data_IF_399699546524
#
_entry.id   IF_399699546524
#
_cell.length_a   1.000
_cell.length_b   1.000
_cell.length_c   1.000
_cell.angle_alpha   90.00
_cell.angle_beta   90.00
_cell.angle_gamma   90.00
#
_symmetry.space_group_name_H-M   'P 1'
#
loop_
_entity.id
_entity.type
_entity.pdbx_description
1 polymer ?
#
# COMPACT_ATOMS: atom_id res chain seq x y z
N UNK A 1 0.84 -14.46 6.78
CA UNK A 1 1.86 -14.21 5.63
C UNK A 1 2.12 -15.56 5.27
N UNK A 2 3.23 -16.53 5.84
CA UNK A 2 3.86 -17.39 6.16
C UNK A 2 2.95 -18.84 4.87
N UNK A 3 1.72 -19.09 6.66
CA UNK A 3 1.09 -20.37 6.13
C UNK A 3 0.47 -19.85 4.85
N UNK A 4 0.08 -18.59 4.61
CA UNK A 4 -0.84 -18.08 3.45
C UNK A 4 0.25 -18.35 2.30
N UNK A 5 1.67 -17.83 2.04
CA UNK A 5 1.74 -18.55 1.05
C UNK A 5 2.40 -20.25 0.73
N UNK A 6 2.84 -20.44 1.62
CA UNK A 6 2.91 -22.28 1.45
C UNK A 6 1.72 -22.56 0.69
N UNK A 7 0.49 -22.41 1.32
CA UNK A 7 -1.07 -23.09 0.62
C UNK A 7 -1.11 -22.68 -0.65
N UNK A 8 -0.69 -21.12 -1.09
CA UNK A 8 -0.67 -20.49 -2.58
C UNK A 8 0.55 -21.10 -3.25
N UNK A 9 1.93 -22.14 -3.27
CA UNK A 9 2.45 -22.51 -3.50
C UNK A 9 2.16 -24.08 -3.93
N UNK A 10 1.64 -24.95 -3.12
CA UNK A 10 0.54 -26.12 -2.90
C UNK A 10 -0.48 -26.13 -4.12
N UNK A 11 -0.94 -25.15 -4.06
CA UNK A 11 -2.48 -24.94 -4.91
C UNK A 11 -1.79 -24.30 -5.97
N UNK A 12 -0.67 -23.91 -6.80
CA UNK A 12 -0.35 -22.78 -7.40
C UNK A 12 -0.64 -23.17 -8.95
N UNK A 13 -0.96 -24.25 -9.78
CA UNK A 13 -1.60 -24.68 -10.73
C UNK A 13 -2.94 -24.29 -10.71
N UNK A 14 -3.79 -24.60 -9.43
CA UNK A 14 -5.16 -23.83 -9.47
C UNK A 14 -5.53 -22.59 -9.48
N UNK A 15 -4.97 -21.40 -9.07
CA UNK A 15 -4.46 -20.42 -8.74
C UNK A 15 -4.87 -19.27 -10.22
N UNK A 16 -6.17 -19.14 -10.31
CA UNK A 16 -7.10 -18.08 -11.44
C UNK A 16 -6.60 -16.88 -11.23
N UNK A 17 -6.43 -16.04 -9.87
CA UNK A 17 -6.47 -14.38 -9.42
C UNK A 17 -5.83 -14.84 -7.85
N UNK A 18 -4.83 -14.06 -8.09
CA UNK A 18 -4.02 -13.32 -7.04
C UNK A 18 -4.73 -12.24 -6.59
N UNK A 19 -4.88 -12.02 -5.05
CA UNK A 19 -5.47 -11.15 -4.39
C UNK A 19 -5.04 -10.19 -2.87
N UNK A 20 -5.35 -9.13 -2.73
CA UNK A 20 -4.51 -8.68 -1.43
C UNK A 20 -5.45 -7.04 -1.51
N UNK A 21 -5.77 -6.64 -1.01
CA UNK A 21 -6.42 -5.54 -0.80
C UNK A 21 -6.11 -4.49 -1.44
N UNK A 22 -4.64 -4.23 -0.60
CA UNK A 22 -4.11 -2.77 -1.38
C UNK A 22 -2.79 -3.54 -2.42
N UNK A 23 -2.31 -2.77 -3.29
CA UNK A 23 -1.01 -2.87 -3.86
C UNK A 23 0.21 -3.13 -3.18
N UNK A 24 0.26 -2.54 -2.09
CA UNK A 24 1.42 -2.62 -1.23
C UNK A 24 1.36 -3.89 -0.38
N UNK A 25 0.24 -4.26 0.29
CA UNK A 25 0.04 -5.89 0.57
C UNK A 25 0.10 -7.39 -0.34
N UNK A 26 0.29 -6.84 -1.46
CA UNK A 26 0.57 -7.98 -2.23
C UNK A 26 2.16 -7.61 -2.91
N UNK A 27 2.37 -6.96 -2.57
CA UNK A 27 3.90 -6.42 -3.02
C UNK A 27 4.97 -7.05 -1.72
N UNK A 28 4.25 -6.97 0.00
CA UNK A 28 4.59 -7.07 1.11
C UNK A 28 4.44 -8.61 0.88
N UNK A 29 3.83 -9.39 0.30
CA UNK A 29 4.13 -10.63 0.30
C UNK A 29 4.60 -11.21 -0.60
N UNK A 30 5.26 -10.68 -2.20
CA UNK A 30 6.32 -10.95 -2.88
C UNK A 30 7.06 -10.72 -2.26
N UNK A 31 7.85 -9.47 -1.85
CA UNK A 31 8.89 -9.66 -0.63
C UNK A 31 9.54 -10.50 0.45
N UNK A 32 8.41 -10.98 0.89
CA UNK A 32 8.07 -12.02 1.73
C UNK A 32 8.67 -13.53 1.24
N UNK A 33 8.17 -13.97 0.06
CA UNK A 33 8.53 -15.09 -0.72
C UNK A 33 10.26 -14.63 -1.18
N UNK A 34 10.58 -13.03 -1.69
CA UNK A 34 11.91 -13.33 -1.41
C UNK A 34 12.98 -13.22 -0.79
N UNK A 35 12.69 -13.52 0.77
CA UNK A 35 13.04 -13.49 1.81
C UNK A 35 12.78 -14.55 2.32
N UNK A 36 12.00 -15.75 2.07
CA UNK A 36 12.37 -16.90 3.19
C UNK A 36 11.46 -17.87 2.27
N UNK A 37 11.98 -17.78 0.57
CA UNK A 37 11.88 -18.83 -0.11
C UNK A 37 12.39 -19.99 0.11
N UNK A 38 13.75 -20.01 0.67
CA UNK A 38 15.13 -21.27 0.88
C UNK A 38 14.20 -22.10 2.36
N UNK A 39 13.61 -21.56 3.20
CA UNK A 39 12.73 -21.94 4.47
C UNK A 39 11.55 -22.60 4.00
N UNK A 40 10.82 -21.93 3.15
CA UNK A 40 9.32 -22.40 2.23
C UNK A 40 9.87 -23.67 1.62
N UNK A 41 10.77 -23.98 0.48
CA UNK A 41 10.78 -25.03 -0.06
C UNK A 41 11.39 -26.39 0.84
N UNK A 42 12.32 -25.39 2.28
CA UNK A 42 12.42 -27.01 3.12
C UNK A 42 11.66 -27.80 3.68
N UNK A 43 9.97 -26.67 3.97
CA UNK A 43 8.97 -27.18 5.02
C UNK A 43 8.18 -28.59 3.68
N UNK A 44 8.74 -27.37 2.39
CA UNK A 44 7.52 -28.17 1.15
C UNK A 44 8.73 -29.51 0.95
N UNK A 45 9.60 -29.82 1.49
CA UNK A 45 10.46 -30.85 1.11
C UNK A 45 10.42 -31.77 2.30
N UNK A 46 10.49 -31.32 3.65
CA UNK A 46 10.26 -32.30 4.78
C UNK A 46 8.83 -32.34 5.03
N UNK A 47 7.68 -31.81 4.92
CA UNK A 47 6.97 -31.71 5.66
C UNK A 47 6.91 -31.34 6.81
N UNK A 48 7.69 -30.59 7.81
CA UNK A 48 7.76 -30.14 8.62
C UNK A 48 7.86 -28.66 8.47
N UNK A 49 6.93 -28.28 9.77
CA UNK A 49 6.65 -26.83 9.57
C UNK A 49 7.14 -26.41 11.37
N UNK A 50 7.21 -27.28 12.25
CA UNK A 50 7.02 -27.26 13.33
C UNK A 50 7.34 -26.17 14.35
N UNK A 51 8.56 -25.49 13.90
CA UNK A 51 9.57 -24.84 14.54
C UNK A 51 9.10 -23.18 13.98
N UNK A 52 8.88 -23.43 12.92
CA UNK A 52 8.35 -21.50 12.35
C UNK A 52 6.52 -21.38 13.12
N UNK A 53 5.87 -22.58 13.17
CA UNK A 53 4.24 -22.24 13.31
C UNK A 53 4.31 -22.53 14.81
N UNK A 54 4.38 -21.41 15.70
CA UNK A 54 4.13 -21.48 17.08
C UNK A 54 2.29 -21.79 17.19
N UNK A 55 1.44 -21.40 16.90
CA UNK A 55 -0.05 -21.52 16.78
C UNK A 55 -0.75 -22.69 16.66
N UNK A 56 -0.56 -23.19 17.71
CA UNK A 56 -1.55 -24.82 17.33
C UNK A 56 -2.68 -24.96 16.57
N UNK A 57 -3.54 -23.96 15.98
CA UNK A 57 -4.82 -23.63 15.20
C UNK A 57 -4.51 -24.11 13.75
N UNK A 58 -3.25 -23.21 13.70
CA UNK A 58 -2.61 -22.76 12.03
C UNK A 58 -1.87 -23.75 11.76
N UNK A 59 -0.89 -24.81 12.95
CA UNK A 59 -0.62 -26.14 12.69
C UNK A 59 -1.47 -27.00 12.51
N UNK A 60 -2.29 -27.37 13.16
CA UNK A 60 -3.65 -28.44 12.80
C UNK A 60 -4.34 -28.45 11.48
N UNK A 61 -4.06 -26.94 11.05
CA UNK A 61 -4.84 -26.81 9.45
C UNK A 61 -3.73 -27.10 8.33
N UNK A 62 -2.78 -26.64 8.26
CA UNK A 62 -1.20 -26.68 7.74
C UNK A 62 -1.15 -28.54 8.02
N UNK A 63 -1.36 -29.18 8.82
CA UNK A 63 -1.05 -30.84 8.55
C UNK A 63 -2.09 -31.27 8.43
N UNK A 64 -3.27 -30.57 7.30
CA UNK A 64 -3.81 -31.55 6.53
C UNK A 64 -4.04 -31.04 5.04
N UNK A 65 -2.71 -29.96 4.88
CA UNK A 65 -2.35 -29.86 3.36
C UNK A 65 -1.10 -30.25 3.01
N UNK A 66 -0.35 -30.13 3.78
CA UNK A 66 1.12 -30.28 3.88
C UNK A 66 1.47 -31.77 3.20
N UNK A 67 1.93 -32.13 2.11
CA UNK A 67 2.31 -33.04 2.08
C UNK A 67 4.31 -33.29 1.28
N UNK A 68 5.09 -33.90 1.46
CA UNK A 68 6.54 -33.77 1.37
C UNK A 68 6.18 -34.15 -0.34
N UNK A 69 6.87 -32.69 -1.22
CA UNK A 69 6.37 -32.25 -2.47
C UNK A 69 8.13 -32.01 -2.96
N UNK A 70 8.94 -32.95 -3.15
CA UNK A 70 10.40 -32.42 -3.40
C UNK A 70 10.94 -31.82 -4.82
N UNK A 71 9.44 -32.10 -6.08
CA UNK A 71 9.78 -31.44 -7.42
C UNK A 71 8.56 -29.67 -7.24
N UNK A 72 7.80 -30.07 -6.42
CA UNK A 72 7.72 -28.54 -6.44
C UNK A 72 8.81 -28.06 -5.11
N UNK A 73 9.45 -28.30 -4.47
CA UNK A 73 10.23 -27.48 -3.29
C UNK A 73 11.43 -27.01 -4.71
N UNK A 74 12.14 -28.09 -4.97
CA UNK A 74 13.21 -27.95 -6.12
C UNK A 74 12.61 -26.86 -7.23
N UNK A 75 11.62 -27.04 -7.97
CA UNK A 75 10.99 -25.80 -8.73
C UNK A 75 10.95 -24.57 -8.38
N UNK A 76 10.37 -24.23 -7.41
CA UNK A 76 10.43 -22.91 -6.44
C UNK A 76 11.48 -22.27 -6.37
N UNK A 77 12.64 -23.38 -5.95
CA UNK A 77 13.97 -22.83 -5.67
C UNK A 77 14.53 -22.43 -7.11
N UNK A 78 15.07 -23.37 -7.69
CA UNK A 78 15.01 -22.63 -9.27
C UNK A 78 14.49 -21.39 -9.55
N UNK A 79 13.25 -21.31 -9.26
CA UNK A 79 12.28 -20.38 -10.33
C UNK A 79 12.74 -18.83 -8.99
N UNK A 80 12.95 -19.02 -7.81
CA UNK A 80 13.26 -17.48 -6.82
C UNK A 80 15.00 -17.46 -6.67
N UNK A 81 15.81 -18.75 -6.55
CA UNK A 81 17.45 -18.29 -7.02
C UNK A 81 17.87 -17.25 -8.11
N UNK A 82 17.15 -17.15 -8.86
CA UNK A 82 17.54 -16.06 -10.31
C UNK A 82 17.15 -14.91 -9.29
N UNK A 83 17.98 -13.63 -9.76
CA UNK A 83 17.95 -12.43 -9.77
C UNK A 83 16.91 -11.92 -10.31
N UNK A 84 16.44 -12.20 -11.33
CA UNK A 84 15.65 -11.39 -12.15
C UNK A 84 14.52 -12.40 -11.94
N UNK A 85 13.81 -11.19 -11.30
CA UNK A 85 11.95 -11.64 -10.91
C UNK A 85 10.83 -10.86 -11.80
N UNK A 86 11.30 -10.33 -12.65
CA UNK A 86 10.34 -10.05 -13.94
C UNK A 86 9.41 -11.61 -13.80
N UNK A 87 7.80 -11.15 -13.99
CA UNK A 87 7.23 -11.79 -14.51
C UNK A 87 7.09 -13.35 -13.09
N UNK A 88 7.58 -12.98 -12.30
CA UNK A 88 7.94 -13.94 -10.99
C UNK A 88 6.20 -14.87 -10.97
N UNK A 89 5.45 -13.70 -10.78
CA UNK A 89 3.87 -14.00 -10.84
C UNK A 89 3.40 -14.81 -11.65
N UNK A 90 3.86 -15.13 -13.10
CA UNK A 90 3.20 -16.00 -13.94
C UNK A 90 3.79 -17.33 -14.22
N UNK A 91 5.63 -17.27 -13.85
CA UNK A 91 6.21 -18.04 -13.25
C UNK A 91 5.83 -18.93 -12.56
N UNK A 92 5.68 -18.16 -11.19
CA UNK A 92 5.13 -19.55 -10.23
C UNK A 92 3.70 -19.70 -9.85
N UNK A 93 2.96 -18.81 -10.75
CA UNK A 93 1.50 -19.42 -10.51
C UNK A 93 0.76 -19.25 -12.30
N UNK A 94 1.04 -19.81 -12.97
CA UNK A 94 1.02 -19.81 -14.59
C UNK A 94 -0.26 -19.88 -14.94
N UNK A 95 -1.38 -20.07 -14.34
CA UNK A 95 -2.86 -19.67 -14.87
C UNK A 95 -3.58 -18.47 -13.94
N UNK A 96 -2.98 -17.82 -13.23
CA UNK A 96 -3.01 -16.78 -13.25
C UNK A 96 -3.60 -15.32 -14.24
N UNK A 97 -4.94 -15.02 -14.17
CA UNK A 97 -5.53 -14.41 -15.16
C UNK A 97 -5.51 -12.77 -14.72
N UNK A 98 -5.37 -13.06 -13.96
CA UNK A 98 -5.31 -10.59 -13.31
C UNK A 98 -4.75 -11.17 -11.59
N UNK A 99 -4.63 -9.80 -11.59
CA UNK A 99 -4.26 -9.17 -10.00
C UNK A 99 -5.70 -8.34 -9.30
N UNK A 100 -6.17 -9.01 -8.11
CA UNK A 100 -7.40 -8.17 -7.63
C UNK A 100 -6.38 -7.70 -6.35
N UNK A 101 -6.35 -6.48 -6.92
CA UNK A 101 -5.95 -5.12 -5.80
C UNK A 101 -6.04 -4.10 -6.07
N UNK A 102 -6.34 -2.82 -5.07
CA UNK A 102 -6.26 -1.37 -5.07
C UNK A 102 -5.08 -1.07 -5.88
N UNK A 103 -5.37 -0.51 -6.89
CA UNK A 103 -3.65 0.19 -7.70
C UNK A 103 -4.23 1.99 -8.22
N UNK A 104 -5.58 2.53 -7.68
CA UNK A 104 -5.76 3.73 -7.41
C UNK A 104 -4.99 4.77 -6.44
N UNK A 105 -5.60 5.88 -6.78
CA UNK A 105 -4.81 6.69 -5.59
C UNK A 105 -3.40 6.52 -5.03
N UNK A 106 -3.29 6.90 -3.82
CA UNK A 106 -1.74 6.76 -3.58
C UNK A 106 -0.88 5.42 -4.00
N UNK A 107 -2.13 4.68 -3.90
CA UNK A 107 -1.63 2.87 -4.44
C UNK A 107 -1.17 2.94 -6.07
N UNK A 108 -1.17 3.94 -6.75
CA UNK A 108 -0.78 3.63 -8.22
C UNK A 108 0.74 3.86 -8.67
N UNK A 109 1.35 4.71 -7.10
CA UNK A 109 3.11 4.39 -7.11
C UNK A 109 3.49 3.07 -7.43
N UNK A 110 3.10 2.31 -7.29
CA UNK A 110 3.38 0.72 -7.07
C UNK A 110 3.23 -0.01 -8.34
N UNK A 111 2.42 0.50 -9.34
CA UNK A 111 1.86 -0.06 -10.95
C UNK A 111 2.81 -0.62 -11.28
N UNK A 112 4.33 0.66 -11.37
CA UNK A 112 5.37 -0.14 -11.97
C UNK A 112 5.96 -1.65 -11.15
N UNK A 113 6.01 -1.69 -10.15
CA UNK A 113 6.72 -2.83 -10.00
C UNK A 113 6.02 -3.66 -9.71
N UNK A 114 4.04 -3.72 -10.06
CA UNK A 114 3.18 -4.68 -10.08
C UNK A 114 3.70 -5.11 -11.24
N UNK A 115 3.91 -4.13 -12.28
CA UNK A 115 4.06 -4.63 -13.76
C UNK A 115 5.41 -5.37 -14.21
N UNK A 116 6.45 -5.24 -13.60
CA UNK A 116 7.72 -5.73 -13.21
C UNK A 116 7.29 -7.80 -12.85
N UNK A 117 6.81 -7.65 -11.51
CA UNK A 117 6.22 -8.86 -10.88
C UNK A 117 5.35 -9.53 -11.89
N UNK A 118 4.12 -8.85 -12.44
CA UNK A 118 3.00 -9.43 -12.79
C UNK A 118 3.54 -9.50 -14.70
N UNK A 119 4.12 -9.52 -15.17
CA UNK A 119 4.59 -9.26 -16.49
C UNK A 119 3.17 -8.47 -17.27
N UNK A 120 2.96 -6.90 -16.56
CA UNK A 120 2.01 -6.37 -17.33
C UNK A 120 0.09 -7.03 -17.17
N UNK A 121 -0.37 -7.95 -15.97
CA UNK A 121 -1.39 -8.36 -15.86
C UNK A 121 -2.43 -7.19 -15.32
N UNK A 122 -2.28 -6.25 -15.03
CA UNK A 122 -3.00 -5.17 -14.50
C UNK A 122 -3.98 -4.08 -15.58
N UNK A 123 -5.64 -4.20 -15.32
CA UNK A 123 -6.63 -3.34 -15.85
C UNK A 123 -7.74 -3.19 -14.67
N UNK A 124 -7.64 -2.09 -14.87
CA UNK A 124 -8.88 -1.75 -13.56
C UNK A 124 -9.63 0.18 -14.05
N UNK A 125 -11.08 -0.82 -14.07
CA UNK A 125 -12.05 0.28 -14.15
C UNK A 125 -12.92 0.14 -12.81
N UNK A 126 -13.48 0.98 -11.97
CA UNK A 126 -14.26 0.50 -11.05
C UNK A 126 -15.65 1.30 -11.34
N UNK A 127 -16.59 0.93 -10.97
CA UNK A 127 -18.48 1.09 -11.33
C UNK A 127 -19.01 1.12 -9.97
N UNK A 128 -18.93 2.31 -9.78
CA UNK A 128 -19.74 2.33 -7.93
C UNK A 128 -20.98 1.89 -8.21
N UNK A 129 -21.67 0.83 -7.11
CA UNK A 129 -22.85 -0.02 -6.98
C UNK A 129 -23.84 1.44 -6.19
N UNK A 130 -25.18 1.81 -7.10
CA UNK A 130 -26.00 2.80 -6.05
C UNK A 130 -26.82 1.95 -5.27
N UNK A 131 -26.55 0.99 -4.66
CA UNK A 131 -27.70 0.57 -4.24
C UNK A 131 -26.84 0.22 -2.39
N UNK A 132 -25.79 0.53 -2.41
CA UNK A 132 -25.02 0.83 -1.47
C UNK A 132 -25.16 2.07 -0.17
N UNK A 133 -25.44 2.86 -0.93
CA UNK A 133 -25.79 4.13 -0.13
C UNK A 133 -26.40 5.24 -1.08
N UNK A 134 -26.83 6.39 -0.39
CA UNK A 134 -27.08 7.44 -1.43
C UNK A 134 -25.80 8.59 -1.23
N UNK A 135 -25.40 8.73 -2.66
CA UNK A 135 -24.67 9.60 -3.12
C UNK A 135 -24.70 10.74 -3.61
N UNK A 136 -23.51 11.97 -3.44
CA UNK A 136 -24.00 13.09 -3.28
C UNK A 136 -22.44 13.55 -3.94
N UNK A 137 -22.55 14.52 -4.92
CA UNK A 137 -21.40 15.02 -5.72
C UNK A 137 -20.92 16.28 -5.33
N UNK A 138 -19.50 16.89 -4.89
CA UNK A 138 -19.16 18.40 -4.94
C UNK A 138 -18.10 18.51 -6.02
N UNK A 139 -18.51 19.52 -6.90
CA UNK A 139 -18.10 20.10 -7.90
C UNK A 139 -16.51 20.65 -7.59
N UNK A 140 -15.46 19.93 -8.22
CA UNK A 140 -13.41 20.73 -7.92
C UNK A 140 -13.83 21.70 -8.62
N UNK A 141 -14.41 21.86 -9.90
CA UNK A 141 -14.47 23.26 -10.75
C UNK A 141 -14.45 24.58 -9.76
N UNK A 142 -13.51 25.76 -10.00
CA UNK A 142 -13.24 26.99 -9.54
C UNK A 142 -14.72 27.73 -9.93
N UNK A 143 -15.34 27.48 -10.70
CA UNK A 143 -16.69 28.60 -11.13
C UNK A 143 -17.94 27.89 -10.91
N UNK A 144 -18.00 27.01 -10.02
CA UNK A 144 -19.55 26.56 -9.46
C UNK A 144 -19.43 27.01 -8.04
N UNK A 145 -20.57 27.52 -7.65
CA UNK A 145 -21.38 27.46 -6.83
C UNK A 145 -21.15 26.65 -5.65
N UNK A 146 -20.55 25.78 -4.52
CA UNK A 146 -20.68 24.73 -3.98
C UNK A 146 -22.74 24.17 -4.11
N UNK A 147 -22.96 24.31 -4.85
CA UNK A 147 -24.11 22.77 -5.42
C UNK A 147 -23.59 21.66 -5.61
N UNK A 148 -24.56 20.66 -4.34
CA UNK A 148 -23.84 19.32 -4.24
C UNK A 148 -25.31 18.88 -5.49
N UNK A 149 -24.72 18.24 -6.43
CA UNK A 149 -25.08 17.13 -7.26
C UNK A 149 -24.80 16.09 -6.99
N UNK A 150 -26.75 15.56 -7.66
CA UNK A 150 -26.82 14.08 -7.50
C UNK A 150 -25.55 13.21 -7.94
N UNK A 151 -25.32 12.02 -7.86
CA UNK A 151 -24.46 11.25 -8.71
C UNK A 151 -24.91 10.67 -9.68
N UNK A 152 -26.21 10.76 -10.09
CA UNK A 152 -26.63 10.30 -11.38
C UNK A 152 -26.29 11.56 -12.49
N UNK A 153 -25.88 12.77 -12.22
CA UNK A 153 -26.06 14.37 -12.76
C UNK A 153 -24.26 14.48 -13.07
N UNK A 154 -23.86 13.56 -12.49
CA UNK A 154 -22.19 13.95 -12.81
C UNK A 154 -21.76 13.97 -14.05
N UNK A 155 -20.86 15.20 -14.30
CA UNK A 155 -20.65 15.39 -15.68
C UNK A 155 -19.04 14.23 -15.68
N UNK A 156 -18.95 13.52 -17.16
CA UNK A 156 -17.90 13.21 -17.60
C UNK A 156 -16.59 13.79 -17.95
N UNK A 157 -15.67 13.52 -17.47
CA UNK A 157 -13.71 14.71 -17.32
C UNK A 157 -14.03 15.86 -16.17
N UNK A 158 -15.01 15.79 -15.66
CA UNK A 158 -15.15 16.50 -14.39
C UNK A 158 -14.23 15.76 -12.85
N UNK A 159 -14.01 16.08 -11.75
CA UNK A 159 -13.56 15.83 -10.63
C UNK A 159 -14.37 16.29 -9.74
N UNK A 160 -14.82 15.19 -8.18
CA UNK A 160 -15.89 15.62 -7.66
C UNK A 160 -15.63 15.19 -6.06
N UNK A 161 -15.40 15.65 -5.02
CA UNK A 161 -15.61 15.54 -3.62
C UNK A 161 -16.90 14.66 -3.43
N UNK A 162 -16.68 13.08 -2.81
CA UNK A 162 -17.60 12.55 -2.76
C UNK A 162 -18.68 13.44 -1.22
N UNK A 163 -19.90 12.84 -1.50
CA UNK A 163 -20.70 12.91 0.12
C UNK A 163 -21.56 11.90 -0.10
N UNK A 164 -21.59 11.34 1.31
CA UNK A 164 -22.72 10.14 1.39
C UNK A 164 -23.59 10.33 2.72
N UNK A 165 -24.44 9.16 2.28
CA UNK A 165 -25.69 9.25 3.25
C UNK A 165 -26.47 8.04 3.18
N UNK A 166 -25.59 7.23 4.64
CA UNK A 166 -25.81 6.06 5.07
C UNK A 166 -27.08 5.42 5.67
N UNK A 167 -27.15 4.44 5.76
CA UNK A 167 -27.97 3.52 6.49
C UNK A 167 -27.66 3.57 8.16
N UNK A 168 -26.58 3.55 8.73
CA UNK A 168 -25.59 4.11 9.47
C UNK A 168 -25.80 5.34 10.74
N UNK A 169 -26.13 6.08 10.11
CA UNK A 169 -26.50 7.47 10.52
C UNK A 169 -25.41 8.37 10.05
N UNK A 170 -24.74 7.80 8.52
CA UNK A 170 -23.71 9.21 8.70
C UNK A 170 -24.71 10.00 7.03
N UNK A 171 -24.97 11.49 7.38
CA UNK A 171 -25.44 11.94 7.06
C UNK A 171 -24.58 13.44 5.64
N UNK A 172 -24.88 13.03 4.96
CA UNK A 172 -24.11 14.04 3.95
C UNK A 172 -22.72 14.13 4.26
N UNK A 173 -22.49 13.15 4.91
CA UNK A 173 -20.79 13.09 5.53
C UNK A 173 -19.91 13.10 4.11
N UNK A 174 -18.81 14.19 4.43
CA UNK A 174 -17.78 14.52 3.30
C UNK A 174 -16.61 13.32 3.05
N UNK A 175 -16.36 12.52 2.54
CA UNK A 175 -15.49 11.04 2.58
C UNK A 175 -14.33 11.72 2.73
N UNK A 176 -14.28 12.88 1.67
CA UNK A 176 -12.69 13.81 1.33
C UNK A 176 -12.27 12.83 0.25
N UNK A 177 -12.52 11.69 -0.28
CA UNK A 177 -12.06 11.02 -1.56
C UNK A 177 -12.64 12.21 -2.80
N UNK A 178 -11.95 12.45 -4.36
CA UNK A 178 -11.60 12.80 -5.01
C UNK A 178 -11.87 11.97 -6.03
N UNK A 179 -12.79 12.21 -6.72
CA UNK A 179 -13.52 11.04 -8.04
C UNK A 179 -13.32 11.86 -9.47
N UNK A 180 -12.55 11.39 -10.38
CA UNK A 180 -12.58 11.83 -11.88
C UNK A 180 -13.66 11.00 -12.65
N UNK A 181 -14.57 11.39 -12.90
CA UNK A 181 -15.65 10.81 -14.09
C UNK A 181 -15.07 10.67 -14.95
N UNK A 182 -15.03 9.09 -15.25
CA UNK A 182 -14.49 8.44 -17.04
C UNK A 182 -15.36 8.09 -17.84
N UNK A 183 -16.68 7.85 -17.48
CA UNK A 183 -17.85 7.57 -18.29
C UNK A 183 -19.08 6.90 -17.79
N UNK A 184 -19.72 6.28 -18.26
CA UNK A 184 -21.15 5.72 -17.58
C UNK A 184 -21.40 4.28 -18.27
N UNK A 185 -21.81 3.41 -17.25
CA UNK A 185 -22.49 2.28 -17.39
C UNK A 185 -23.81 2.14 -17.27
N UNK A 186 -24.03 2.26 -18.48
CA UNK A 186 -25.98 2.44 -18.46
C UNK A 186 -26.39 4.15 -18.32
N UNK A 187 -26.37 3.80 -16.82
CA UNK A 187 -26.83 5.40 -16.14
C UNK A 187 -26.16 5.39 -15.18
N UNK A 188 -25.21 4.58 -14.67
CA UNK A 188 -24.14 4.72 -13.41
C UNK A 188 -22.99 5.15 -13.88
N UNK A 189 -22.37 6.08 -13.16
CA UNK A 189 -21.41 6.79 -13.25
C UNK A 189 -19.81 5.97 -13.24
N UNK A 190 -18.76 5.52 -14.26
CA UNK A 190 -18.00 5.31 -14.13
C UNK A 190 -16.43 6.07 -13.24
N UNK A 191 -15.99 5.70 -12.43
CA UNK A 191 -15.31 6.51 -11.50
C UNK A 191 -13.49 6.13 -11.37
N UNK A 192 -12.66 7.26 -11.38
CA UNK A 192 -11.13 7.12 -11.22
C UNK A 192 -11.29 7.71 -9.62
N UNK A 193 -10.74 7.09 -9.27
CA UNK A 193 -10.26 7.52 -7.76
C UNK A 193 -8.76 8.36 -8.14
N UNK A 194 -8.85 9.66 -7.62
CA UNK A 194 -7.65 10.79 -7.69
C UNK A 194 -7.07 10.69 -6.81
N UNK A 195 -7.42 11.20 -5.49
CA UNK A 195 -6.76 11.33 -4.75
C UNK A 195 -7.92 11.57 -2.83
N UNK A 196 -7.06 11.56 -1.74
CA UNK A 196 -8.04 11.41 -0.99
C UNK A 196 -7.10 13.38 -0.16
N UNK A 197 -8.33 13.98 0.17
CA UNK A 197 -8.23 15.45 0.30
C UNK A 197 -7.30 15.22 1.92
N UNK A 198 -5.82 15.79 1.89
CA UNK A 198 -5.31 16.40 3.05
C UNK A 198 -4.47 15.33 3.06
N UNK A 199 -3.70 14.11 2.08
CA UNK A 199 -2.96 13.32 2.50
C UNK A 199 -1.81 13.47 1.59
N UNK A 200 -0.68 13.78 2.24
CA UNK A 200 0.92 14.32 2.09
C UNK A 200 1.23 13.32 1.87
N UNK A 201 1.70 12.26 2.68
CA UNK A 201 2.37 10.78 2.80
C UNK A 201 1.26 9.75 2.41
N UNK A 202 1.87 8.76 2.01
CA UNK A 202 0.82 7.61 1.83
C UNK A 202 2.00 6.12 1.63
N UNK A 203 2.33 4.87 2.27
CA UNK A 203 2.56 3.98 2.27
C UNK A 203 1.57 2.57 1.89
N UNK A 204 0.77 2.63 2.79
CA UNK A 204 -0.23 1.20 3.00
C UNK A 204 -1.59 2.44 3.55
N UNK A 205 -2.04 1.95 4.67
CA UNK A 205 -3.14 2.45 4.88
C UNK A 205 -2.88 3.55 5.97
N UNK A 206 -1.51 4.07 6.07
CA UNK A 206 -1.14 4.97 6.89
C UNK A 206 -1.66 6.79 5.68
N UNK A 207 -2.29 7.55 6.32
CA UNK A 207 -2.21 8.52 6.03
C UNK A 207 -1.53 10.14 6.73
N UNK A 208 -0.48 10.42 6.29
CA UNK A 208 -0.27 11.42 7.21
C UNK A 208 -0.22 13.00 6.41
N UNK A 209 -1.02 14.05 6.84
CA UNK A 209 -1.30 15.33 6.66
C UNK A 209 -0.15 15.63 6.92
N UNK A 210 -0.15 17.44 6.23
CA UNK A 210 0.88 18.49 6.13
C UNK A 210 1.15 18.22 7.94
N UNK A 211 -0.12 18.81 8.73
CA UNK A 211 -0.45 19.40 10.07
C UNK A 211 0.26 18.24 10.85
N UNK A 212 0.55 17.37 10.74
CA UNK A 212 0.74 16.12 11.03
C UNK A 212 2.71 16.00 10.96
N UNK A 213 2.92 16.08 9.63
CA UNK A 213 4.34 16.19 9.32
C UNK A 213 5.23 17.50 9.92
N UNK A 214 4.32 18.51 10.00
CA UNK A 214 5.13 19.70 10.71
C UNK A 214 5.03 19.72 12.13
N UNK A 215 4.00 18.94 12.97
CA UNK A 215 4.36 18.87 14.44
C UNK A 215 5.27 17.55 14.39
N UNK A 216 5.70 16.38 13.58
CA UNK A 216 6.81 15.97 13.70
C UNK A 216 8.03 16.34 13.44
N UNK A 217 8.26 17.17 12.54
CA UNK A 217 9.15 17.99 12.10
C UNK A 217 9.72 19.05 13.61
N UNK A 218 8.66 20.05 14.04
CA UNK A 218 9.22 20.46 14.99
C UNK A 218 9.49 19.47 16.82
N UNK A 219 8.91 18.23 16.76
CA UNK A 219 9.43 17.38 17.89
C UNK A 219 10.29 17.18 17.48
N UNK A 220 10.87 16.63 16.18
CA UNK A 220 12.38 16.48 16.01
C UNK A 220 13.19 17.87 16.25
N UNK A 221 12.98 19.09 15.82
CA UNK A 221 13.41 20.08 16.01
C UNK A 221 13.93 20.48 17.63
N UNK A 222 13.28 20.18 18.45
CA UNK A 222 13.41 20.00 19.61
C UNK A 222 15.31 19.41 20.34
N UNK A 223 15.21 18.32 19.34
CA UNK A 223 16.33 17.89 19.72
C UNK A 223 17.81 18.88 19.11
N UNK A 224 17.51 19.56 17.87
CA UNK A 224 18.63 19.77 17.39
C UNK A 224 18.80 20.79 18.23
N UNK A 225 18.22 21.86 18.87
CA UNK A 225 18.33 23.06 19.84
C UNK A 225 19.18 22.87 20.80
N UNK A 226 19.84 21.62 21.24
CA UNK A 226 20.69 21.62 22.21
C UNK A 226 22.19 21.40 21.18
N UNK A 227 22.29 21.57 20.15
CA UNK A 227 23.33 21.33 19.22
C UNK A 227 23.47 23.15 18.49
N UNK A 228 22.61 23.88 18.83
CA UNK A 228 22.55 25.78 18.43
C UNK A 228 22.05 25.32 16.90
N UNK A 229 21.41 23.64 16.11
CA UNK A 229 21.33 23.52 14.66
C UNK A 229 19.71 23.86 14.85
N UNK A 230 19.03 24.09 13.85
CA UNK A 230 17.74 24.90 13.38
C UNK A 230 17.42 24.23 11.99
N UNK A 231 16.35 23.91 12.08
CA UNK A 231 15.36 23.57 10.62
C UNK A 231 15.40 24.89 9.53
N UNK A 232 15.88 25.38 8.59
CA UNK A 232 15.84 26.18 7.74
C UNK A 232 14.74 26.08 6.70
N UNK A 233 14.45 24.68 6.07
CA UNK A 233 13.62 24.15 5.15
C UNK A 233 13.55 22.91 5.22
N UNK A 234 12.30 22.46 5.20
CA UNK A 234 12.28 20.50 4.79
C UNK A 234 11.35 20.10 3.47
N UNK A 235 11.16 18.98 3.35
CA UNK A 235 10.66 18.29 2.15
C UNK A 235 10.32 16.66 2.10
N UNK A 236 9.24 16.32 1.78
CA UNK A 236 9.20 14.98 2.16
C UNK A 236 8.84 13.84 0.58
N UNK A 237 9.36 12.81 0.83
CA UNK A 237 8.19 12.28 -0.65
C UNK A 237 8.36 10.69 0.04
N UNK A 238 7.72 10.03 -0.46
CA UNK A 238 7.21 8.02 0.01
C UNK A 238 8.16 7.81 -0.82
N UNK A 239 8.82 6.53 -0.72
CA UNK A 239 9.60 6.25 -0.91
C UNK A 239 9.79 4.14 -1.62
N UNK A 240 9.15 4.21 -2.64
CA UNK A 240 8.51 2.89 -2.73
C UNK A 240 9.72 2.07 -3.69
N UNK A 241 10.79 2.36 -3.65
CA UNK A 241 11.75 1.56 -4.48
C UNK A 241 12.23 0.36 -3.79
N UNK A 242 11.92 0.32 -1.64
CA UNK A 242 11.97 -0.45 -0.95
C UNK A 242 10.66 -0.84 -0.57
N UNK A 243 10.99 -2.46 -0.58
CA UNK A 243 9.88 -3.09 0.21
C UNK A 243 9.60 -3.95 1.79
N UNK A 244 9.30 -3.18 2.52
CA UNK A 244 8.38 -1.74 2.49
C UNK A 244 9.26 -1.18 1.96
N UNK A 245 8.29 0.19 1.81
CA UNK A 245 8.65 1.31 1.37
C UNK A 245 8.69 2.09 3.01
N UNK A 246 9.33 3.55 2.52
CA UNK A 246 9.09 4.21 3.86
C UNK A 246 9.14 5.52 3.87
N UNK A 247 8.87 6.97 4.33
CA UNK A 247 9.29 7.97 4.61
C UNK A 247 10.42 8.36 4.35
N UNK A 248 10.82 9.74 3.76
CA UNK A 248 11.97 10.21 3.38
C UNK A 248 11.58 11.93 3.46
N UNK A 249 12.35 12.21 4.61
CA UNK A 249 12.71 13.58 5.01
C UNK A 249 13.73 14.22 4.24
N UNK A 250 13.88 15.50 3.64
CA UNK A 250 15.14 15.99 3.67
C UNK A 250 14.62 17.32 4.04
N UNK A 251 16.18 17.90 5.47
CA UNK A 251 16.20 18.72 6.21
C UNK A 251 17.44 19.75 5.73
N UNK A 252 17.24 20.45 5.81
CA UNK A 252 18.44 21.62 5.25
C UNK A 252 18.51 22.34 6.89
N UNK A 253 19.50 22.00 7.44
CA UNK A 253 20.08 22.77 8.63
C UNK A 253 21.04 23.66 8.82
N UNK A 254 21.05 24.52 9.50
CA UNK A 254 21.30 25.69 9.61
C UNK A 254 22.12 25.44 11.00
N UNK A 255 23.86 25.70 11.34
CA UNK A 255 24.60 25.45 12.48
C UNK A 255 25.41 26.54 12.49
N UNK A 256 25.35 27.30 13.75
CA UNK A 256 25.89 28.21 14.10
C UNK A 256 27.81 28.49 14.09
N UNK A 257 28.07 27.13 14.59
CA UNK A 257 28.86 27.03 14.73
C UNK A 257 29.71 25.38 14.53
N UNK A 258 30.42 25.21 13.48
CA UNK A 258 30.78 23.80 12.87
C UNK A 258 31.07 22.83 13.62
N UNK A 259 31.50 23.03 15.02
CA UNK A 259 31.94 21.97 15.74
C UNK A 259 31.08 21.71 16.69
N UNK A 260 29.87 21.90 16.35
CA UNK A 260 28.70 21.58 17.03
C UNK A 260 27.70 20.61 16.44
N UNK A 261 27.97 20.55 14.90
CA UNK A 261 27.07 19.83 14.07
C UNK A 261 26.57 18.26 14.87
N UNK A 262 25.33 18.34 14.59
CA UNK A 262 24.82 17.09 15.04
C UNK A 262 25.55 15.78 14.08
N UNK A 263 25.63 14.53 15.18
CA UNK A 263 26.37 13.66 14.78
C UNK A 263 25.24 12.69 14.35
N UNK A 264 25.43 11.42 13.71
CA UNK A 264 24.36 10.44 13.41
C UNK A 264 23.76 9.57 14.41
N UNK A 265 23.48 9.89 15.47
CA UNK A 265 23.16 9.74 16.63
C UNK A 265 22.13 10.65 17.06
N UNK A 266 22.28 11.74 17.23
CA UNK A 266 21.28 12.67 17.48
C UNK A 266 20.16 12.72 15.97
N UNK A 267 20.79 12.76 14.97
CA UNK A 267 19.62 12.30 13.81
C UNK A 267 18.68 11.13 13.44
N UNK A 268 19.56 10.14 14.14
CA UNK A 268 19.04 8.87 14.33
C UNK A 268 17.60 9.22 15.21
N UNK A 269 18.20 9.59 16.52
CA UNK A 269 16.98 10.35 17.17
C UNK A 269 15.45 11.15 16.93
N UNK A 270 16.69 12.17 16.17
CA UNK A 270 15.36 13.35 15.35
C UNK A 270 14.59 11.97 14.42
N UNK A 271 14.74 11.06 13.80
CA UNK A 271 13.95 10.01 12.97
C UNK A 271 13.56 9.36 14.04
N UNK A 272 13.34 8.78 14.86
CA UNK A 272 12.49 8.17 16.18
C UNK A 272 11.40 9.26 16.55
N UNK A 273 11.96 10.51 16.81
CA UNK A 273 11.19 11.84 16.81
C UNK A 273 9.74 11.95 16.43
N UNK A 274 10.51 11.56 14.79
CA UNK A 274 9.64 12.29 14.12
C UNK A 274 8.45 10.66 13.81
N UNK A 275 9.10 9.62 13.94
CA UNK A 275 7.67 8.47 14.07
C UNK A 275 6.89 8.18 15.15
N UNK A 276 7.05 8.94 16.40
CA UNK A 276 6.96 8.38 17.33
C UNK A 276 5.54 9.92 17.59
N UNK A 277 5.51 10.75 16.84
CA UNK A 277 4.87 11.81 16.67
C UNK A 277 3.74 11.55 15.45
N UNK A 278 4.02 10.94 15.01
CA UNK A 278 2.79 10.37 13.64
C UNK A 278 1.89 9.54 14.40
N UNK A 279 0.62 9.94 13.35
CA UNK A 279 -0.32 8.98 13.95
C UNK A 279 -0.43 7.67 14.37
N UNK A 280 -1.47 6.76 14.99
CA UNK A 280 -1.27 5.26 15.43
C UNK A 280 -1.05 4.14 14.40
N UNK A 281 -1.41 4.97 12.74
CA UNK A 281 -1.70 3.89 12.08
C UNK A 281 -0.26 3.90 11.20
N UNK A 282 0.90 4.99 11.68
CA UNK A 282 1.84 4.76 10.69
C UNK A 282 2.58 4.31 11.40
#
# INVERSE_FOLDING_TARGET
>A
MYTQMLCGLYERNEVLCIRAIFASGLLRAIRFLQVHFSNLCHDINTSTSSSTITHLGLRACMDKIMRPDPELSEFINHVCEGENWEGIIRRIWPNTKYLDVIVTGAMAQYIPMLDYYSGGLHKVSYTIMPNMTYFECIPLDDNSTHRIVDFANVEVGKEYEIVVTTQSGLYRYKVGDVLYMTGFQNSTPQVKFVSRKNVLLNMDIDNTDEFELQNAIESASTLLKTFNARVVEYTSYANVKSIPGHYVMYLELLTNDTATEPDHEVLGQCSLAIEEALNSVY
#
